data_IF_128662537703
#
_entry.id   IF_128662537703
#
_cell.length_a   1.000
_cell.length_b   1.000
_cell.length_c   1.000
_cell.angle_alpha   90.00
_cell.angle_beta   90.00
_cell.angle_gamma   90.00
#
_symmetry.space_group_name_H-M   'P 1'
#
loop_
_entity.id
_entity.type
_entity.pdbx_description
1 polymer ?
#
# COMPACT_ATOMS: atom_id res chain seq x y z
N UNK A 1 23.19 -9.80 -20.36
CA UNK A 1 22.47 -11.61 -20.38
C UNK A 1 23.84 -12.37 -20.47
N UNK A 2 23.93 -13.30 -19.82
CA UNK A 2 24.76 -14.55 -20.04
C UNK A 2 24.22 -15.66 -20.80
N UNK A 3 24.72 -15.63 -21.90
CA UNK A 3 24.15 -16.50 -23.37
C UNK A 3 23.96 -17.76 -22.58
N UNK A 4 24.58 -18.62 -22.15
CA UNK A 4 25.20 -19.76 -21.48
C UNK A 4 23.64 -20.18 -20.46
N UNK A 5 23.32 -19.83 -19.75
CA UNK A 5 21.85 -20.34 -18.63
C UNK A 5 20.86 -19.22 -18.14
N UNK A 6 20.56 -18.48 -19.36
CA UNK A 6 19.33 -16.94 -19.28
C UNK A 6 19.65 -16.23 -18.07
N UNK A 7 20.81 -16.10 -17.26
CA UNK A 7 20.71 -15.05 -15.92
C UNK A 7 20.46 -13.34 -16.65
N UNK A 8 19.71 -12.93 -15.43
CA UNK A 8 19.60 -11.52 -16.40
C UNK A 8 21.07 -10.68 -16.06
N UNK A 9 21.59 -9.90 -16.83
CA UNK A 9 22.64 -8.90 -16.88
C UNK A 9 22.41 -7.98 -15.63
N UNK A 10 23.48 -7.98 -14.77
CA UNK A 10 24.14 -6.99 -13.44
C UNK A 10 24.07 -5.58 -14.60
N UNK A 11 23.16 -4.50 -14.35
CA UNK A 11 22.95 -2.96 -15.06
C UNK A 11 23.47 -2.51 -13.82
N UNK A 12 24.79 -1.74 -14.02
CA UNK A 12 24.68 -0.65 -13.04
C UNK A 12 24.42 0.69 -13.64
N UNK A 13 23.60 1.69 -12.87
CA UNK A 13 23.72 3.13 -13.36
C UNK A 13 24.34 3.91 -12.79
N UNK A 14 24.30 5.06 -12.36
CA UNK A 14 25.19 6.06 -11.77
C UNK A 14 24.60 6.00 -10.28
N UNK A 15 23.13 5.80 -10.57
CA UNK A 15 22.28 6.24 -9.08
C UNK A 15 22.82 4.93 -8.03
N UNK A 16 22.71 3.78 -8.64
CA UNK A 16 23.12 2.65 -8.34
C UNK A 16 24.85 2.12 -7.53
N UNK A 17 25.62 3.52 -8.51
CA UNK A 17 26.63 3.18 -8.35
C UNK A 17 27.00 3.99 -6.66
N UNK A 18 26.29 5.23 -6.37
CA UNK A 18 25.98 6.28 -4.92
C UNK A 18 25.71 4.89 -3.80
N UNK A 19 24.67 4.53 -4.41
CA UNK A 19 24.51 3.60 -3.04
C UNK A 19 24.94 2.02 -2.56
N UNK A 20 25.97 2.14 -3.14
CA UNK A 20 27.13 0.63 -3.74
C UNK A 20 27.01 -0.19 -1.95
N UNK A 21 26.86 0.64 -0.96
CA UNK A 21 27.30 0.39 0.57
C UNK A 21 25.67 -0.58 1.05
N UNK A 22 24.37 -0.71 0.32
CA UNK A 22 23.31 -1.16 0.57
C UNK A 22 23.00 -2.36 -0.43
N UNK A 23 24.39 -2.69 -1.33
CA UNK A 23 23.65 -3.27 -2.27
C UNK A 23 24.39 -4.78 -2.01
N UNK A 24 23.72 -5.71 -1.84
CA UNK A 24 24.18 -7.31 -1.42
C UNK A 24 23.87 -8.39 -2.77
N UNK A 25 24.83 -8.70 -2.99
CA UNK A 25 24.49 -9.58 -4.32
C UNK A 25 24.51 -11.19 -4.05
N UNK A 26 23.40 -11.19 -4.24
CA UNK A 26 22.33 -12.55 -2.82
C UNK A 26 22.78 -13.40 -3.77
N UNK A 27 23.30 -14.02 -4.48
CA UNK A 27 23.48 -14.86 -5.68
C UNK A 27 24.32 -15.55 -5.54
N UNK A 28 24.72 -16.70 -4.57
CA UNK A 28 26.05 -17.10 -4.28
C UNK A 28 26.14 -18.60 -5.38
N UNK A 29 27.13 -18.71 -5.69
CA UNK A 29 27.19 -19.50 -7.00
C UNK A 29 27.62 -19.15 -8.45
N UNK A 30 27.18 -17.77 -8.83
CA UNK A 30 27.81 -17.46 -9.71
C UNK A 30 28.70 -17.55 -10.37
N UNK A 31 29.64 -18.43 -11.37
CA UNK A 31 30.48 -18.40 -11.60
C UNK A 31 30.84 -17.18 -12.98
N UNK A 32 29.69 -16.72 -13.74
CA UNK A 32 30.17 -15.33 -14.48
C UNK A 32 29.38 -14.55 -14.68
N UNK A 33 29.82 -13.39 -14.58
CA UNK A 33 28.50 -12.03 -14.76
C UNK A 33 29.05 -11.05 -16.09
N UNK A 34 28.33 -10.25 -16.40
CA UNK A 34 28.55 -9.62 -17.44
C UNK A 34 28.14 -8.04 -16.68
N UNK A 35 29.26 -7.21 -16.32
CA UNK A 35 28.48 -5.71 -16.16
C UNK A 35 28.45 -4.90 -17.05
N UNK A 36 27.14 -4.19 -17.04
CA UNK A 36 26.83 -3.00 -18.09
C UNK A 36 27.52 -2.00 -17.42
N UNK A 37 28.32 -0.50 -17.63
CA UNK A 37 28.24 0.63 -17.20
C UNK A 37 27.56 1.26 -18.33
N UNK A 38 26.61 2.47 -17.77
CA UNK A 38 26.15 3.43 -18.36
C UNK A 38 26.64 5.13 -17.92
N UNK A 39 27.38 5.68 -19.35
CA UNK A 39 28.37 6.78 -18.99
C UNK A 39 29.42 6.67 -18.15
N UNK A 40 30.41 7.87 -17.60
CA UNK A 40 31.43 7.75 -17.04
C UNK A 40 31.40 7.54 -15.55
N UNK A 41 31.60 6.25 -15.03
CA UNK A 41 32.02 6.21 -13.95
C UNK A 41 33.29 5.90 -13.13
N UNK A 42 33.56 6.42 -11.66
CA UNK A 42 34.87 6.46 -11.62
C UNK A 42 35.82 5.56 -11.15
N UNK A 43 36.71 5.31 -11.32
CA UNK A 43 37.91 4.18 -10.98
C UNK A 43 37.50 3.67 -9.94
N UNK A 44 37.09 4.57 -8.72
CA UNK A 44 36.63 3.86 -7.27
C UNK A 44 36.02 2.98 -7.42
N UNK A 45 34.72 3.49 -8.03
CA UNK A 45 33.35 2.89 -7.73
C UNK A 45 33.32 1.66 -8.75
N UNK A 46 34.21 1.45 -9.39
CA UNK A 46 34.65 0.14 -10.90
C UNK A 46 35.21 -0.68 -9.64
N UNK A 47 35.66 -0.35 -8.79
CA UNK A 47 37.00 -0.94 -7.97
C UNK A 47 36.36 -2.17 -6.89
N UNK A 48 35.19 -0.60 -6.47
CA UNK A 48 34.03 -1.34 -5.13
C UNK A 48 33.18 -2.70 -5.65
N UNK A 49 32.56 -2.50 -7.09
CA UNK A 49 31.71 -3.29 -7.47
C UNK A 49 32.53 -4.33 -8.07
N UNK A 50 33.93 -4.81 -8.20
CA UNK A 50 34.80 -5.79 -8.88
C UNK A 50 34.96 -6.38 -7.05
N UNK A 51 35.20 -5.77 -5.96
CA UNK A 51 35.19 -6.17 -4.81
C UNK A 51 34.49 -7.22 -4.43
N UNK A 52 32.55 -6.44 -4.49
CA UNK A 52 31.60 -6.92 -4.25
C UNK A 52 31.33 -7.90 -5.21
N UNK A 53 32.16 -8.49 -6.13
CA UNK A 53 31.72 -9.42 -7.44
C UNK A 53 32.57 -10.73 -6.23
N UNK A 54 33.90 -9.81 -6.43
CA UNK A 54 34.77 -11.22 -5.50
C UNK A 54 33.95 -11.89 -4.39
N UNK A 55 33.97 -10.84 -3.50
CA UNK A 55 33.00 -11.46 -2.16
C UNK A 55 32.23 -12.41 -2.16
N UNK A 56 31.06 -12.44 -3.58
CA UNK A 56 30.33 -12.77 -3.52
C UNK A 56 30.81 -14.51 -4.30
N UNK A 57 32.12 -14.43 -4.49
CA UNK A 57 32.51 -15.55 -5.35
C UNK A 57 32.88 -15.74 -7.00
N UNK A 58 32.01 -14.65 -7.41
CA UNK A 58 32.58 -14.76 -9.23
C UNK A 58 33.48 -15.02 -9.21
N UNK A 59 34.16 -16.12 -10.35
CA UNK A 59 35.08 -16.07 -10.98
C UNK A 59 35.56 -15.12 -12.42
N UNK A 60 34.74 -15.08 -13.20
CA UNK A 60 34.62 -14.50 -14.30
C UNK A 60 33.97 -13.12 -14.58
N UNK A 61 34.11 -11.75 -14.80
CA UNK A 61 33.58 -11.01 -15.01
C UNK A 61 34.03 -10.10 -16.71
N UNK A 62 33.19 -9.36 -16.77
CA UNK A 62 33.11 -8.84 -18.49
C UNK A 62 32.56 -7.26 -18.29
N UNK A 63 33.27 -6.20 -18.50
CA UNK A 63 32.44 -4.93 -17.66
C UNK A 63 32.69 -4.23 -19.65
N UNK A 64 31.16 -4.08 -20.13
CA UNK A 64 30.64 -3.55 -21.01
C UNK A 64 30.59 -1.53 -20.82
N UNK A 65 31.20 -0.92 -21.65
CA UNK A 65 30.95 0.04 -21.84
C UNK A 65 29.75 0.70 -22.57
N UNK A 66 28.68 -0.43 -23.31
CA UNK A 66 27.97 -0.18 -23.71
C UNK A 66 26.98 -1.40 -23.93
N UNK A 67 25.86 -1.74 -24.26
CA UNK A 67 25.23 -3.22 -25.12
C UNK A 67 25.20 -3.14 -26.24
N UNK A 68 25.81 -2.22 -26.58
CA UNK A 68 26.63 -3.09 -28.41
C UNK A 68 27.62 -3.27 -28.17
N UNK A 69 28.84 -2.40 -27.31
CA UNK A 69 30.04 -3.08 -26.54
C UNK A 69 30.50 -4.27 -27.25
N UNK A 70 31.65 -4.45 -28.16
CA UNK A 70 32.26 -5.75 -28.73
C UNK A 70 33.31 -6.51 -28.15
N UNK A 71 34.55 -5.14 -27.16
CA UNK A 71 35.40 -5.25 -26.78
C UNK A 71 35.07 -5.40 -25.74
N UNK A 72 34.87 -5.61 -24.31
CA UNK A 72 34.43 -5.79 -23.22
C UNK A 72 36.10 -5.63 -22.53
N UNK A 73 36.19 -4.78 -21.40
CA UNK A 73 36.92 -5.17 -20.57
C UNK A 73 36.79 -6.18 -19.87
N UNK A 74 38.03 -7.11 -19.65
CA UNK A 74 37.87 -8.37 -18.90
C UNK A 74 38.31 -8.16 -17.64
N UNK A 75 37.53 -8.17 -16.61
CA UNK A 75 37.93 -8.15 -15.04
C UNK A 75 38.30 -9.28 -14.18
N UNK A 76 38.20 -10.70 -14.86
CA UNK A 76 38.49 -11.74 -14.17
C UNK A 76 40.09 -11.82 -13.37
N UNK A 77 41.22 -10.78 -14.38
CA UNK A 77 42.12 -10.62 -13.20
C UNK A 77 41.97 -9.59 -11.77
N UNK A 78 41.54 -8.78 -11.96
CA UNK A 78 41.02 -7.47 -10.93
C UNK A 78 40.28 -8.44 -9.67
N UNK A 79 39.64 -9.10 -10.25
CA UNK A 79 39.10 -10.36 -9.26
C UNK A 79 39.86 -11.42 -8.40
N UNK A 80 40.86 -11.92 -9.36
CA UNK A 80 41.38 -12.95 -8.55
C UNK A 80 42.80 -11.96 -7.58
N UNK A 81 43.09 -11.09 -8.16
CA UNK A 81 43.91 -10.06 -7.10
C UNK A 81 43.20 -9.68 -5.71
N UNK A 82 41.86 -9.05 -6.05
CA UNK A 82 41.25 -9.37 -4.67
C UNK A 82 41.06 -10.52 -4.04
N UNK A 83 41.02 -11.69 -4.43
CA UNK A 83 40.62 -12.55 -3.54
C UNK A 83 41.88 -13.23 -3.21
N UNK A 84 43.27 -13.17 -3.62
CA UNK A 84 44.35 -13.45 -2.55
C UNK A 84 44.59 -12.46 -1.79
N UNK A 85 44.42 -11.29 -2.08
CA UNK A 85 44.78 -10.25 -0.97
C UNK A 85 43.73 -10.47 0.42
N UNK A 86 42.35 -11.19 0.03
CA UNK A 86 41.01 -11.76 1.33
C UNK A 86 42.00 -13.20 1.60
N UNK A 87 42.27 -13.74 1.26
CA UNK A 87 43.13 -15.32 1.73
C UNK A 87 43.96 -14.86 2.42
N UNK A 88 45.11 -13.89 2.47
CA UNK A 88 46.29 -13.42 3.39
C UNK A 88 46.37 -13.06 4.40
N UNK A 89 44.96 -13.31 4.59
CA UNK A 89 44.50 -12.81 6.58
C UNK A 89 44.81 -11.34 7.08
N UNK A 90 45.25 -10.28 6.49
CA UNK A 90 44.80 -9.10 7.01
C UNK A 90 43.66 -9.04 6.70
N UNK A 91 43.10 -8.80 7.40
CA UNK A 91 41.26 -8.71 7.38
C UNK A 91 41.00 -6.93 6.94
N UNK A 92 41.12 -7.27 5.91
CA UNK A 92 40.33 -6.07 4.81
C UNK A 92 39.53 -5.42 5.58
N UNK A 93 39.27 -4.67 6.94
CA UNK A 93 39.26 -3.80 7.13
C UNK A 93 39.31 -2.81 6.35
N UNK A 94 38.68 -2.86 4.73
CA UNK A 94 38.58 -1.43 4.18
C UNK A 94 38.45 -0.33 4.90
N UNK A 95 38.83 0.66 5.75
CA UNK A 95 38.59 1.51 6.43
C UNK A 95 38.17 2.20 5.20
N UNK A 96 36.72 1.96 4.31
CA UNK A 96 36.52 2.60 3.49
C UNK A 96 36.86 4.46 3.64
N UNK A 97 37.79 5.35 3.63
CA UNK A 97 37.34 6.46 3.58
C UNK A 97 35.72 6.84 3.46
N UNK A 98 35.51 6.96 4.62
CA UNK A 98 33.85 7.52 4.93
C UNK A 98 34.16 8.71 4.95
N UNK A 99 33.73 9.92 3.91
CA UNK A 99 34.33 11.47 4.03
C UNK A 99 34.69 11.55 5.13
N UNK A 100 35.67 11.86 5.30
CA UNK A 100 36.22 12.82 6.45
C UNK A 100 35.05 14.06 6.51
N UNK A 101 34.88 14.53 6.06
CA UNK A 101 33.25 15.40 5.69
C UNK A 101 32.20 14.58 6.06
N UNK A 102 32.06 13.88 6.40
CA UNK A 102 30.14 13.00 6.70
C UNK A 102 30.92 12.71 8.32
N UNK A 103 31.92 12.23 8.68
CA UNK A 103 32.53 12.12 10.41
C UNK A 103 32.18 13.36 10.65
N UNK A 104 32.62 14.73 9.98
CA UNK A 104 32.89 16.20 10.46
C UNK A 104 31.52 16.82 10.60
N UNK A 105 30.91 16.38 9.58
CA UNK A 105 29.33 17.32 9.17
C UNK A 105 28.52 16.40 10.57
N UNK A 106 28.61 14.96 10.31
CA UNK A 106 27.37 14.38 11.46
C UNK A 106 28.18 15.23 12.92
N UNK A 107 29.50 15.37 12.97
CA UNK A 107 30.00 15.87 14.69
C UNK A 107 29.70 17.04 14.28
N UNK A 108 29.76 18.06 13.41
CA UNK A 108 29.67 19.13 13.35
C UNK A 108 27.46 19.46 13.52
N UNK A 109 27.05 18.69 13.36
CA UNK A 109 25.23 18.63 12.75
C UNK A 109 25.04 18.37 14.50
N UNK A 110 25.26 17.20 15.15
CA UNK A 110 25.26 17.32 16.57
C UNK A 110 26.17 18.27 17.31
N UNK A 111 26.94 19.10 16.79
CA UNK A 111 27.38 20.05 17.76
C UNK A 111 26.75 21.74 17.78
N UNK A 112 25.81 22.22 16.20
CA UNK A 112 24.82 22.82 16.07
C UNK A 112 23.85 23.27 16.65
N UNK A 113 23.49 24.42 17.65
CA UNK A 113 22.52 24.58 18.04
C UNK A 113 21.20 24.51 16.91
N UNK A 114 20.06 24.00 17.39
CA UNK A 114 19.07 24.32 16.02
C UNK A 114 19.15 25.41 15.60
N UNK A 115 19.04 26.45 15.51
CA UNK A 115 18.77 27.95 15.38
C UNK A 115 19.75 28.53 14.45
N UNK A 116 21.23 27.77 14.34
CA UNK A 116 22.45 28.11 13.98
C UNK A 116 21.98 27.05 12.49
N UNK A 117 21.49 25.81 12.45
CA UNK A 117 21.36 24.99 11.57
C UNK A 117 20.18 25.64 10.15
N UNK A 118 20.62 24.92 9.31
CA UNK A 118 19.95 25.13 7.95
C UNK A 118 18.61 24.69 7.70
N UNK A 119 17.64 25.11 6.45
CA UNK A 119 16.39 24.36 6.45
C UNK A 119 16.38 23.38 6.37
N UNK A 120 17.80 22.86 5.57
CA UNK A 120 17.93 20.98 5.46
C UNK A 120 18.40 20.55 6.42
N UNK A 121 19.17 21.04 7.42
CA UNK A 121 19.77 20.22 8.45
C UNK A 121 18.70 19.79 9.32
N UNK A 122 17.75 21.21 9.49
CA UNK A 122 16.50 21.00 10.40
C UNK A 122 15.63 19.82 9.76
N UNK A 123 15.66 19.91 8.64
CA UNK A 123 14.64 19.33 7.88
C UNK A 123 15.07 17.52 8.25
N UNK A 124 16.24 17.19 8.28
CA UNK A 124 17.06 16.35 8.62
C UNK A 124 16.77 15.82 9.92
N UNK A 125 16.76 16.29 11.11
CA UNK A 125 16.32 16.66 12.50
C UNK A 125 14.67 15.84 12.61
N UNK A 126 14.02 16.74 11.61
CA UNK A 126 12.44 16.25 11.34
C UNK A 126 12.47 14.57 10.82
N UNK A 127 13.32 14.40 10.03
CA UNK A 127 13.16 13.01 9.31
C UNK A 127 13.19 11.61 10.75
N UNK A 128 14.79 11.93 11.16
CA UNK A 128 15.19 11.60 12.17
C UNK A 128 13.76 11.46 13.29
N UNK A 129 13.34 12.06 13.87
CA UNK A 129 12.36 12.70 15.06
C UNK A 129 11.27 11.56 14.45
N UNK A 130 11.05 11.12 13.16
CA UNK A 130 10.12 10.14 12.97
C UNK A 130 11.12 8.84 12.32
N UNK A 131 11.79 8.70 12.84
CA UNK A 131 13.07 7.13 12.59
C UNK A 131 13.34 7.02 10.83
N UNK A 132 13.06 8.55 10.83
CA UNK A 132 13.71 8.00 8.78
C UNK A 132 12.11 7.36 8.15
N UNK A 133 11.12 7.36 8.63
CA UNK A 133 10.03 6.25 8.11
C UNK A 133 9.17 7.68 7.69
N UNK A 134 9.71 8.03 7.22
CA UNK A 134 8.44 9.36 5.85
C UNK A 134 8.85 8.83 4.48
N UNK A 135 7.55 9.02 4.01
CA UNK A 135 7.40 9.27 2.58
C UNK A 135 6.80 10.41 1.73
N UNK A 136 6.74 10.63 0.60
CA UNK A 136 5.59 11.62 0.29
C UNK A 136 4.66 11.26 -1.19
N UNK A 137 3.63 10.72 -1.08
CA UNK A 137 2.47 10.93 -1.86
C UNK A 137 2.95 11.74 -3.53
N UNK A 138 3.60 11.75 -4.54
CA UNK A 138 4.05 12.18 -5.56
C UNK A 138 2.25 13.01 -6.04
N UNK A 139 1.20 12.56 -6.33
CA UNK A 139 -0.33 12.96 -6.66
C UNK A 139 -0.77 14.01 -5.67
N UNK A 140 -0.71 13.83 -4.41
CA UNK A 140 -1.20 14.77 -3.40
C UNK A 140 -0.24 15.43 -2.84
N UNK A 141 1.10 15.29 -3.18
CA UNK A 141 1.76 16.44 -1.93
C UNK A 141 2.16 15.89 -0.69
N UNK A 142 1.37 15.25 -0.37
CA UNK A 142 0.96 14.31 1.42
C UNK A 142 2.34 13.47 2.30
N UNK A 143 3.05 14.11 2.56
CA UNK A 143 3.55 12.65 3.57
C UNK A 143 3.01 12.36 4.49
N UNK A 144 3.63 10.76 4.53
CA UNK A 144 2.83 9.25 5.36
C UNK A 144 4.10 9.27 5.65
N UNK A 145 3.77 8.48 7.41
CA UNK A 145 4.61 7.82 7.98
C UNK A 145 4.25 6.29 8.58
N UNK A 146 5.08 5.99 8.17
CA UNK A 146 5.19 4.25 8.09
C UNK A 146 5.31 4.06 10.02
N UNK A 147 3.78 3.74 10.17
CA UNK A 147 3.72 3.04 11.59
C UNK A 147 4.10 2.10 12.47
N UNK A 148 4.63 0.95 11.24
CA UNK A 148 4.85 -0.36 11.67
C UNK A 148 3.92 -1.47 10.90
N UNK A 149 2.91 -0.91 10.70
CA UNK A 149 1.63 -1.60 9.81
C UNK A 149 1.46 -1.34 8.30
N UNK A 150 1.01 0.05 8.25
CA UNK A 150 0.57 1.18 7.61
C UNK A 150 1.77 2.41 7.53
N UNK A 151 1.16 3.23 5.95
CA UNK A 151 1.40 4.33 5.85
C UNK A 151 0.76 5.48 6.03
N UNK A 152 0.38 6.33 7.11
CA UNK A 152 -0.81 6.81 7.39
C UNK A 152 -0.22 8.21 6.82
N UNK A 153 -1.00 9.01 6.34
CA UNK A 153 -0.74 10.48 5.63
C UNK A 153 -0.99 11.82 7.19
N UNK A 154 0.42 12.26 7.20
CA UNK A 154 0.96 13.18 8.13
C UNK A 154 0.54 14.47 7.31
N UNK A 155 -0.16 15.66 8.32
CA UNK A 155 -0.70 16.84 7.61
C UNK A 155 0.69 17.59 7.81
N UNK A 156 0.48 18.38 7.15
CA UNK A 156 1.76 19.93 7.61
C UNK A 156 1.79 20.42 8.57
N UNK A 157 0.54 20.84 8.94
CA UNK A 157 0.58 21.24 10.35
C UNK A 157 1.08 20.25 11.53
N UNK A 158 0.84 19.50 11.36
CA UNK A 158 1.47 18.06 12.61
C UNK A 158 2.67 18.45 12.34
N UNK A 159 3.44 17.89 11.19
CA UNK A 159 5.23 18.15 10.74
C UNK A 159 5.70 19.60 11.69
N UNK A 160 5.00 20.30 11.16
CA UNK A 160 5.61 21.75 11.99
C UNK A 160 5.39 21.82 12.99
N UNK A 161 4.26 21.08 14.00
CA UNK A 161 3.91 21.08 15.19
C UNK A 161 5.26 19.95 16.09
N UNK A 162 5.40 18.91 15.52
CA UNK A 162 6.76 18.32 15.62
C UNK A 162 8.32 18.94 15.55
N UNK A 163 8.58 19.85 14.59
CA UNK A 163 9.24 20.69 14.85
C UNK A 163 9.49 21.57 15.66
N UNK A 164 8.31 22.27 15.80
CA UNK A 164 8.21 23.18 16.91
C UNK A 164 8.66 22.44 18.65
N UNK A 165 8.36 20.97 18.69
CA UNK A 165 8.36 20.35 19.89
C UNK A 165 9.83 20.18 19.78
N UNK A 166 10.56 20.18 19.19
CA UNK A 166 11.32 19.72 18.80
C UNK A 166 12.49 20.81 19.68
N UNK A 167 12.17 22.40 18.99
CA UNK A 167 12.91 23.09 19.21
C UNK A 167 12.82 23.83 20.48
N UNK A 168 11.10 22.97 21.49
CA UNK A 168 11.26 23.62 22.85
C UNK A 168 11.86 22.32 24.04
N UNK A 169 11.90 21.22 22.99
CA UNK A 169 12.77 20.23 24.00
C UNK A 169 14.49 20.29 23.94
N UNK A 170 14.99 21.09 23.11
CA UNK A 170 15.91 21.85 22.96
C UNK A 170 16.28 23.48 23.35
N UNK A 171 14.89 23.58 24.03
CA UNK A 171 15.10 25.04 24.65
C UNK A 171 15.59 26.21 23.98
N UNK A 172 15.44 26.19 22.63
CA UNK A 172 16.26 27.23 21.73
C UNK A 172 15.00 27.46 20.86
N UNK A 173 14.95 29.22 20.90
CA UNK A 173 14.02 30.11 20.47
C UNK A 173 13.72 29.79 18.59
N UNK A 174 12.42 29.78 18.29
CA UNK A 174 12.34 29.28 17.10
C UNK A 174 11.32 30.71 16.50
N UNK A 175 11.54 30.94 15.00
CA UNK A 175 10.58 31.28 14.49
C UNK A 175 9.55 30.82 13.30
N UNK A 176 8.24 31.08 13.05
CA UNK A 176 7.34 30.49 12.23
C UNK A 176 8.31 29.90 10.74
N UNK A 177 8.91 30.59 10.29
CA UNK A 177 9.48 30.77 9.11
C UNK A 177 10.71 29.28 9.16
N UNK A 178 11.46 29.55 10.32
CA UNK A 178 12.09 28.15 10.69
C UNK A 178 11.98 26.62 10.51
N UNK A 179 10.34 26.93 11.05
CA UNK A 179 9.54 25.70 11.29
C UNK A 179 9.29 25.19 9.90
N UNK A 180 8.61 26.05 9.09
CA UNK A 180 8.04 25.81 7.85
C UNK A 180 8.74 25.37 6.89
N UNK A 181 9.76 26.12 7.07
CA UNK A 181 11.01 26.04 5.50
C UNK A 181 11.71 24.71 6.33
N UNK A 182 11.76 23.95 7.32
CA UNK A 182 12.22 22.46 7.71
C UNK A 182 11.62 21.65 6.91
N UNK A 183 9.57 21.57 7.03
CA UNK A 183 9.37 21.02 6.56
C UNK A 183 9.05 21.01 4.91
N UNK A 184 8.90 22.25 4.80
CA UNK A 184 9.01 22.13 2.69
C UNK A 184 10.84 21.69 2.26
N UNK A 185 11.79 21.87 3.18
CA UNK A 185 13.00 21.34 2.38
C UNK A 185 13.09 19.98 2.76
N UNK A 186 12.57 19.18 3.85
CA UNK A 186 12.25 17.90 3.92
C UNK A 186 11.91 17.39 3.17
N UNK A 187 10.77 17.46 2.63
CA UNK A 187 9.24 17.06 1.75
C UNK A 187 10.61 16.88 0.15
N UNK A 188 11.12 17.52 0.04
CA UNK A 188 12.04 17.42 -1.14
C UNK A 188 12.70 16.57 -0.93
N UNK A 189 13.45 16.06 -0.02
CA UNK A 189 13.97 14.90 0.11
C UNK A 189 13.90 13.48 0.23
N UNK A 190 11.92 13.22 0.30
CA UNK A 190 11.31 12.18 0.75
C UNK A 190 11.68 11.37 -0.34
N UNK A 191 11.66 10.27 0.25
CA UNK A 191 11.19 8.40 -1.04
C UNK A 191 9.84 9.23 -1.60
N UNK A 192 10.04 9.02 -2.82
CA UNK A 192 8.21 9.02 -3.50
C UNK A 192 7.68 7.48 -2.77
N UNK A 193 6.33 7.69 -2.63
CA UNK A 193 5.48 6.35 -1.96
C UNK A 193 5.37 5.21 -3.52
N UNK A 194 5.54 4.25 -3.08
CA UNK A 194 5.75 3.33 -4.53
C UNK A 194 3.53 2.91 -4.22
N UNK A 195 3.19 1.67 -4.95
CA UNK A 195 2.19 1.63 -5.11
C UNK A 195 1.97 -0.32 -4.28
N UNK A 196 0.88 -0.04 -3.59
CA UNK A 196 0.53 -1.55 -2.45
C UNK A 196 0.57 -2.41 -3.89
N UNK A 197 1.24 -4.02 -3.54
CA UNK A 197 0.76 -4.85 -4.42
C UNK A 197 -1.02 -5.32 -4.56
N UNK A 198 -1.36 -5.17 -5.12
CA UNK A 198 -2.99 -6.30 -5.02
C UNK A 198 -3.31 -7.49 -4.50
N UNK A 199 -1.99 -7.49 -4.34
CA UNK A 199 -2.32 -9.54 -3.79
C UNK A 199 -1.95 -9.37 -1.91
N UNK A 200 -1.83 -8.02 -1.94
CA UNK A 200 -1.91 -8.08 -0.20
C UNK A 200 -3.20 -7.70 0.43
N UNK A 201 -3.28 -8.22 1.46
CA UNK A 201 -3.77 -7.80 2.55
C UNK A 201 -3.70 -7.52 3.86
N UNK A 202 -3.68 -6.51 4.71
CA UNK A 202 -2.82 -5.71 5.60
C UNK A 202 -4.23 -6.87 6.52
N UNK A 203 -3.29 -7.13 8.16
CA UNK A 203 -4.03 -7.18 9.26
C UNK A 203 -3.07 -6.70 10.23
N UNK A 204 -3.66 -6.79 11.44
CA UNK A 204 -3.18 -5.95 12.77
C UNK A 204 -1.78 -6.38 12.88
N UNK A 205 -1.45 -7.72 12.47
CA UNK A 205 -0.33 -8.88 12.93
C UNK A 205 0.67 -9.50 11.88
N UNK A 206 -0.02 -8.65 10.42
CA UNK A 206 1.24 -8.90 9.22
C UNK A 206 0.18 -8.54 8.19
N UNK A 207 0.82 -9.56 7.30
CA UNK A 207 0.73 -9.55 5.27
C UNK A 207 0.11 -10.80 5.31
N UNK A 208 -1.44 -10.87 4.22
CA UNK A 208 -1.62 -12.13 3.81
C UNK A 208 -1.32 -11.62 2.37
N UNK A 209 -0.56 -12.90 1.94
CA UNK A 209 -0.38 -12.32 0.80
C UNK A 209 -1.25 -13.91 -0.17
N UNK A 210 -2.23 -13.33 -1.26
CA UNK A 210 -3.34 -14.17 -2.06
C UNK A 210 -2.98 -14.79 -3.02
N UNK A 211 -1.88 -14.08 -3.43
CA UNK A 211 -1.20 -15.19 -4.67
C UNK A 211 -0.63 -16.12 -4.08
N UNK A 212 0.26 -16.25 -2.94
CA UNK A 212 0.67 -17.96 -2.29
C UNK A 212 0.07 -18.53 -1.51
N UNK A 213 -1.22 -17.55 -0.65
CA UNK A 213 -1.81 -17.93 0.26
C UNK A 213 -1.16 -18.35 1.57
N UNK A 214 0.07 -17.41 1.86
CA UNK A 214 0.76 -17.24 2.86
C UNK A 214 0.82 -16.02 3.53
N UNK A 215 1.24 -15.89 5.03
CA UNK A 215 0.82 -14.95 5.85
C UNK A 215 2.44 -14.44 6.41
N UNK A 216 2.74 -13.42 6.48
CA UNK A 216 4.00 -12.87 6.93
C UNK A 216 4.10 -11.73 7.99
N UNK A 217 5.41 -11.08 8.33
CA UNK A 217 5.32 -9.88 8.92
C UNK A 217 5.35 -8.77 8.65
N UNK A 218 5.06 -7.43 8.55
CA UNK A 218 4.87 -6.34 8.18
C UNK A 218 5.90 -5.74 7.46
N UNK A 219 6.39 -5.24 6.19
CA UNK A 219 7.10 -4.94 5.40
C UNK A 219 6.95 -3.17 4.75
N UNK A 220 7.76 -2.25 5.22
CA UNK A 220 7.64 -0.93 4.65
C UNK A 220 7.32 -0.70 3.45
N UNK A 221 8.30 -1.87 2.17
CA UNK A 221 8.22 -1.50 0.87
C UNK A 221 6.70 -2.30 0.12
N UNK A 222 6.10 -2.71 1.42
CA UNK A 222 4.68 -3.16 1.03
C UNK A 222 3.73 -2.12 0.61
N UNK A 223 4.24 -1.28 0.82
CA UNK A 223 3.16 0.34 0.61
C UNK A 223 1.78 0.62 1.29
N UNK A 224 1.22 -0.97 2.08
CA UNK A 224 0.38 -0.53 2.50
C UNK A 224 -0.17 0.73 3.16
N UNK A 225 -1.24 1.58 2.29
CA UNK A 225 -2.57 2.00 3.14
C UNK A 225 -3.40 2.10 4.35
N UNK A 226 -3.70 0.42 4.05
CA UNK A 226 -4.70 0.21 4.89
C UNK A 226 -4.60 -1.22 5.64
N UNK A 227 -5.06 -1.69 6.65
CA UNK A 227 -4.99 -2.85 7.23
C UNK A 227 -6.19 -3.20 8.06
N UNK A 228 -6.55 -4.49 8.24
CA UNK A 228 -7.64 -4.93 9.01
C UNK A 228 -7.05 -4.71 10.46
N UNK A 229 -8.10 -3.93 11.19
CA UNK A 229 -7.70 -4.23 12.99
C UNK A 229 -7.98 -5.37 13.63
N UNK A 230 -8.10 -6.46 12.81
CA UNK A 230 -8.22 -7.62 13.35
C UNK A 230 -6.89 -8.63 13.20
N UNK A 231 -6.38 -9.43 13.89
CA UNK A 231 -5.07 -10.17 13.52
C UNK A 231 -5.71 -11.61 12.43
N UNK A 232 -4.91 -11.92 11.87
CA UNK A 232 -4.96 -12.90 10.79
C UNK A 232 -4.54 -14.37 11.98
N UNK A 233 -4.94 -15.60 11.82
CA UNK A 233 -5.11 -16.66 12.18
C UNK A 233 -5.15 -17.35 11.52
N UNK A 234 -4.48 -18.91 11.03
CA UNK A 234 -4.93 -19.48 10.48
C UNK A 234 -6.38 -20.69 11.07
N UNK A 235 -6.92 -20.93 10.10
CA UNK A 235 -8.38 -22.10 10.53
C UNK A 235 -7.76 -22.96 10.85
N UNK A 236 -8.84 -22.83 12.54
CA UNK A 236 -8.85 -24.56 13.05
C UNK A 236 -9.65 -25.65 12.26
N UNK A 237 -8.79 -26.93 12.63
CA UNK A 237 -9.45 -28.07 11.60
C UNK A 237 -10.58 -28.16 11.92
N UNK A 238 -11.58 -28.19 10.37
CA UNK A 238 -12.74 -28.94 10.35
C UNK A 238 -13.71 -27.31 10.56
N UNK A 239 -13.08 -26.04 10.52
CA UNK A 239 -13.32 -24.84 10.53
C UNK A 239 -14.93 -25.02 9.16
N UNK A 240 -15.84 -24.48 10.02
CA UNK A 240 -17.22 -24.00 9.27
C UNK A 240 -17.82 -22.68 9.31
N UNK A 241 -18.23 -21.97 8.56
CA UNK A 241 -19.12 -21.45 8.65
C UNK A 241 -20.34 -21.30 9.34
N UNK A 242 -20.62 -22.71 9.48
CA UNK A 242 -22.42 -23.15 9.94
C UNK A 242 -22.17 -23.48 11.56
N UNK A 243 -20.74 -23.56 11.94
CA UNK A 243 -21.10 -24.32 13.00
C UNK A 243 -19.71 -23.27 13.83
N UNK A 244 -18.93 -22.60 13.17
CA UNK A 244 -17.84 -21.54 13.59
C UNK A 244 -18.11 -20.32 13.81
N UNK A 245 -19.60 -20.05 12.87
CA UNK A 245 -19.61 -18.41 12.20
C UNK A 245 -20.93 -18.35 12.34
N UNK A 246 -21.72 -18.82 13.32
CA UNK A 246 -23.55 -19.48 13.41
C UNK A 246 -24.70 -18.15 13.42
N UNK A 247 -23.89 -17.03 13.71
CA UNK A 247 -24.23 -15.96 13.31
C UNK A 247 -24.41 -15.46 12.12
N UNK A 248 -23.43 -15.11 11.65
CA UNK A 248 -23.44 -15.13 10.09
C UNK A 248 -24.04 -16.04 9.18
N UNK A 249 -23.30 -17.16 9.43
CA UNK A 249 -23.84 -18.17 8.64
C UNK A 249 -25.62 -18.04 8.30
N UNK A 250 -26.55 -17.49 9.70
CA UNK A 250 -27.91 -17.59 9.73
C UNK A 250 -28.00 -16.22 9.19
N UNK A 251 -27.28 -15.07 8.87
CA UNK A 251 -27.73 -14.11 8.24
C UNK A 251 -27.72 -13.90 7.10
N UNK A 252 -26.51 -14.91 6.80
CA UNK A 252 -26.27 -14.83 4.77
C UNK A 252 -27.46 -16.09 4.33
N UNK A 253 -27.25 -17.01 5.01
CA UNK A 253 -28.59 -17.87 4.37
C UNK A 253 -29.98 -17.29 4.37
N UNK A 254 -30.34 -16.65 5.34
CA UNK A 254 -31.57 -15.71 5.18
C UNK A 254 -31.93 -14.90 4.22
N UNK A 255 -30.56 -13.99 4.51
CA UNK A 255 -30.63 -12.63 3.25
C UNK A 255 -30.67 -13.14 2.10
N UNK A 256 -30.39 -14.40 1.44
CA UNK A 256 -30.42 -14.46 -0.03
C UNK A 256 -31.52 -15.95 -0.06
N UNK A 257 -32.73 -16.16 0.77
CA UNK A 257 -33.89 -17.33 1.16
C UNK A 257 -33.45 -18.25 0.78
N UNK A 258 -32.04 -19.03 1.71
CA UNK A 258 -31.45 -20.31 1.50
C UNK A 258 -31.03 -20.58 -0.26
N UNK A 259 -30.85 -19.98 -1.44
CA UNK A 259 -30.30 -20.26 -2.42
C UNK A 259 -28.45 -19.88 -2.24
N UNK A 260 -28.48 -20.80 -2.91
CA UNK A 260 -26.96 -21.39 -2.64
C UNK A 260 -25.50 -20.74 -3.38
N UNK A 261 -26.26 -20.23 -4.74
CA UNK A 261 -25.53 -19.61 -5.90
C UNK A 261 -25.32 -17.84 -5.68
N UNK A 262 -26.54 -17.75 -4.73
CA UNK A 262 -26.78 -16.20 -4.30
C UNK A 262 -25.61 -15.78 -3.22
N UNK A 263 -25.28 -17.00 -2.07
CA UNK A 263 -24.82 -17.08 -1.07
C UNK A 263 -23.63 -16.87 -1.55
N UNK A 264 -23.04 -17.95 -2.04
CA UNK A 264 -21.70 -17.20 -2.96
C UNK A 264 -21.23 -16.43 -3.61
N UNK A 265 -22.33 -15.66 -4.03
CA UNK A 265 -22.43 -14.02 -4.66
C UNK A 265 -21.88 -12.88 -3.60
N UNK A 266 -22.71 -13.21 -2.73
CA UNK A 266 -22.69 -12.22 -1.09
C UNK A 266 -21.09 -12.64 -0.73
N UNK A 267 -20.31 -13.50 -0.02
CA UNK A 267 -19.26 -14.15 -0.09
C UNK A 267 -18.69 -13.42 -0.85
N UNK A 268 -18.41 -13.28 -2.47
CA UNK A 268 -17.80 -13.06 -3.32
C UNK A 268 -17.20 -11.47 -3.64
N UNK A 269 -18.49 -11.16 -3.01
CA UNK A 269 -18.71 -9.34 -2.73
C UNK A 269 -18.26 -8.90 -1.54
N UNK A 270 -17.96 -9.93 -0.16
CA UNK A 270 -17.49 -9.76 0.84
C UNK A 270 -15.97 -9.64 0.97
N UNK A 271 -15.39 -10.50 0.14
CA UNK A 271 -14.20 -10.91 -0.39
C UNK A 271 -14.08 -9.73 -1.61
N UNK A 272 -14.36 -9.18 -1.93
CA UNK A 272 -14.10 -7.81 -2.99
C UNK A 272 -13.70 -5.94 -1.53
N UNK A 273 -14.47 -6.50 -0.57
CA UNK A 273 -14.73 -5.72 0.10
C UNK A 273 -12.98 -5.81 1.32
N UNK A 274 -12.98 -7.12 1.74
CA UNK A 274 -11.78 -7.33 2.20
C UNK A 274 -10.93 -6.79 1.67
N UNK A 275 -10.63 -8.04 0.13
CA UNK A 275 -9.17 -7.33 -0.54
C UNK A 275 -9.08 -6.24 -1.20
N UNK A 276 -10.13 -5.58 -0.71
CA UNK A 276 -9.99 -3.94 -1.95
C UNK A 276 -10.23 -3.95 -2.83
N UNK A 277 -10.73 -4.94 -3.79
CA UNK A 277 -10.43 -5.02 -5.32
C UNK A 277 -11.42 -4.23 -6.11
N UNK A 278 -11.36 -3.07 -5.30
CA UNK A 278 -11.53 -1.89 -7.05
C UNK A 278 -11.39 -1.88 -8.02
N UNK A 279 -10.44 -2.64 -8.41
CA UNK A 279 -9.59 -2.84 -9.83
C UNK A 279 -10.79 -3.84 -10.69
N UNK A 280 -11.64 -4.09 -9.81
CA UNK A 280 -12.57 -5.07 -10.77
C UNK A 280 -13.42 -4.70 -11.40
N UNK A 281 -13.75 -2.97 -11.08
CA UNK A 281 -14.14 -1.92 -11.40
C UNK A 281 -15.92 -2.10 -11.59
N UNK A 282 -16.17 -2.43 -10.19
CA UNK A 282 -17.40 -3.08 -9.92
C UNK A 282 -18.38 -2.09 -8.50
N UNK A 283 -19.30 -2.28 -8.51
CA UNK A 283 -19.92 -1.52 -7.48
C UNK A 283 -21.06 -2.62 -6.95
N UNK A 284 -21.42 -2.45 -5.36
CA UNK A 284 -22.40 -3.40 -5.21
C UNK A 284 -23.20 -1.91 -4.43
N UNK A 285 -24.69 -2.80 -4.98
CA UNK A 285 -25.91 -2.37 -4.48
C UNK A 285 -26.29 -3.58 -3.31
N UNK A 286 -26.78 -3.30 -2.46
CA UNK A 286 -28.20 -3.54 -1.81
C UNK A 286 -29.48 -3.25 -1.56
N UNK A 287 -30.40 -3.77 -1.80
CA UNK A 287 -31.49 -3.30 -2.31
C UNK A 287 -32.93 -4.06 -1.17
N UNK A 288 -34.20 -3.79 -1.00
CA UNK A 288 -35.17 -4.76 -0.42
C UNK A 288 -35.57 -3.53 0.82
N UNK A 289 -36.83 -4.19 1.06
CA UNK A 289 -37.65 -3.34 2.47
C UNK A 289 -36.75 -3.52 3.75
N UNK A 290 -37.62 -2.77 4.46
CA UNK A 290 -37.05 -2.44 5.67
C UNK A 290 -37.07 -3.56 6.63
N UNK A 291 -35.98 -4.12 7.54
CA UNK A 291 -35.58 -5.73 7.92
C UNK A 291 -35.54 -6.55 7.18
N UNK A 292 -34.91 -6.09 6.05
CA UNK A 292 -34.50 -7.87 4.98
C UNK A 292 -32.45 -8.07 5.31
N UNK A 293 -32.12 -7.26 6.60
CA UNK A 293 -30.79 -7.60 6.30
C UNK A 293 -29.75 -6.85 6.03
N UNK A 294 -29.75 -5.75 4.99
CA UNK A 294 -29.29 -4.67 4.37
C UNK A 294 -27.98 -4.20 5.40
N UNK A 295 -28.86 -3.49 6.27
CA UNK A 295 -27.75 -2.83 7.26
C UNK A 295 -26.78 -3.76 7.75
N UNK A 296 -27.19 -5.09 8.07
CA UNK A 296 -26.15 -6.17 8.67
C UNK A 296 -24.86 -6.45 7.35
N UNK A 297 -25.28 -5.93 6.33
CA UNK A 297 -24.36 -6.60 5.47
C UNK A 297 -23.72 -5.54 5.33
N UNK A 298 -23.80 -3.87 5.35
CA UNK A 298 -23.05 -2.56 5.43
C UNK A 298 -22.38 -2.60 6.11
N UNK A 299 -22.49 -2.98 7.74
CA UNK A 299 -21.89 -3.39 9.20
C UNK A 299 -20.70 -4.53 8.99
N UNK A 300 -21.18 -5.37 8.31
CA UNK A 300 -20.07 -6.44 7.81
C UNK A 300 -19.03 -5.93 7.10
N UNK A 301 -19.58 -5.35 6.31
CA UNK A 301 -18.60 -4.62 5.28
C UNK A 301 -17.63 -3.68 5.73
N UNK A 302 -17.90 -2.77 6.87
CA UNK A 302 -17.41 -2.11 7.20
C UNK A 302 -16.31 -2.65 8.43
N UNK A 303 -16.82 -3.40 8.82
CA UNK A 303 -15.81 -4.75 10.00
C UNK A 303 -14.30 -5.67 9.21
N UNK A 304 -14.88 -5.73 8.08
CA UNK A 304 -13.89 -6.33 6.91
C UNK A 304 -13.42 -5.47 6.64
N UNK A 305 -13.30 -4.04 5.91
CA UNK A 305 -12.47 -2.92 5.78
C UNK A 305 -12.18 -2.46 6.74
N UNK A 306 -12.40 -2.63 7.72
CA UNK A 306 -12.05 -1.69 9.55
C UNK A 306 -12.66 -0.15 9.12
N UNK A 307 -13.21 0.14 10.20
CA UNK A 307 -13.95 1.35 10.53
C UNK A 307 -13.21 2.70 10.03
N UNK A 308 -12.00 2.54 10.89
CA UNK A 308 -10.86 3.55 10.29
C UNK A 308 -10.78 3.72 8.51
N UNK A 309 -11.27 2.84 7.77
CA UNK A 309 -11.17 2.49 6.46
C UNK A 309 -12.48 2.88 5.44
N UNK A 310 -13.33 3.58 6.39
CA UNK A 310 -14.95 3.52 5.92
C UNK A 310 -14.83 4.94 6.16
N UNK A 311 -15.79 5.42 5.22
CA UNK A 311 -16.81 6.40 4.88
C UNK A 311 -18.57 6.29 4.33
N UNK A 312 -18.89 7.15 5.29
CA UNK A 312 -20.26 7.39 4.55
C UNK A 312 -20.69 8.51 3.87
N UNK A 313 -21.00 8.72 2.24
CA UNK A 313 -20.88 9.37 1.40
C UNK A 313 -22.25 9.79 0.59
N UNK A 314 -22.66 10.73 0.35
CA UNK A 314 -23.72 10.71 -0.86
C UNK A 314 -23.39 10.29 -2.29
N UNK A 315 -24.07 10.68 -3.04
CA UNK A 315 -23.57 10.70 -4.87
C UNK A 315 -22.91 12.04 -5.10
N UNK A 316 -23.72 12.80 -4.55
CA UNK A 316 -22.74 14.45 -4.51
C UNK A 316 -21.14 14.44 -4.23
N UNK A 317 -20.94 13.56 -2.89
CA UNK A 317 -19.74 13.36 -2.59
C UNK A 317 -18.81 12.54 -3.54
N UNK A 318 -19.08 12.04 -4.46
CA UNK A 318 -18.37 11.28 -5.58
C UNK A 318 -18.48 12.17 -7.12
N UNK A 319 -19.49 13.14 -7.35
CA UNK A 319 -19.93 14.17 -8.40
C UNK A 319 -18.89 14.83 -8.36
N UNK A 320 -19.08 15.54 -7.04
CA UNK A 320 -17.87 17.47 -7.13
C UNK A 320 -16.62 17.50 -6.76
N UNK A 321 -16.27 18.11 -7.22
CA UNK A 321 -14.37 17.50 -6.58
C UNK A 321 -14.46 18.29 -5.51
N UNK A 322 -15.08 19.08 -4.92
CA UNK A 322 -14.73 19.46 -3.57
C UNK A 322 -14.80 18.71 -2.49
N UNK A 323 -16.46 18.22 -2.48
CA UNK A 323 -16.95 17.03 -2.21
C UNK A 323 -16.31 15.80 -1.77
N UNK A 324 -15.44 15.13 -2.90
CA UNK A 324 -14.75 13.99 -3.36
C UNK A 324 -13.52 14.15 -2.28
N UNK A 325 -13.31 15.42 -1.72
CA UNK A 325 -11.83 15.36 -0.91
C UNK A 325 -12.46 14.93 0.48
N UNK A 326 -13.58 14.44 0.88
CA UNK A 326 -14.05 13.93 1.79
C UNK A 326 -14.07 12.15 1.84
N UNK A 327 -13.69 11.05 0.73
CA UNK A 327 -13.95 10.20 0.36
C UNK A 327 -12.47 9.88 0.03
N UNK A 328 -11.34 10.98 -0.09
CA UNK A 328 -10.09 10.68 -0.27
C UNK A 328 -9.04 9.55 0.88
N UNK A 329 -8.71 8.38 0.73
CA UNK A 329 -7.86 7.75 1.46
C UNK A 329 -8.80 6.60 2.14
N UNK A 330 -10.26 6.39 1.65
CA UNK A 330 -10.63 5.31 2.30
C UNK A 330 -11.11 4.33 1.55
N UNK A 331 -10.65 2.89 1.77
CA UNK A 331 -11.05 1.90 1.08
C UNK A 331 -12.70 1.27 0.81
N UNK A 332 -13.46 1.70 1.81
CA UNK A 332 -14.53 1.21 1.77
C UNK A 332 -15.61 3.04 1.56
N UNK A 333 -16.63 2.81 0.64
CA UNK A 333 -17.64 4.12 0.64
C UNK A 333 -18.68 3.41 0.40
N UNK A 334 -19.49 3.82 1.69
CA UNK A 334 -20.66 3.55 2.34
C UNK A 334 -21.89 4.68 1.45
N UNK A 335 -23.05 4.43 0.47
CA UNK A 335 -23.60 5.32 0.22
C UNK A 335 -25.28 4.89 0.63
N UNK A 336 -26.11 5.52 1.95
CA UNK A 336 -26.93 4.94 1.95
C UNK A 336 -27.80 5.49 1.54
N UNK A 337 -29.31 5.42 1.84
CA UNK A 337 -30.55 6.14 1.15
C UNK A 337 -30.65 6.79 -0.16
N UNK A 338 -30.19 6.14 -1.69
CA UNK A 338 -29.90 6.61 -2.68
C UNK A 338 -30.85 6.44 -3.81
N UNK A 339 -32.14 6.04 -3.42
CA UNK A 339 -33.45 5.96 -4.01
C UNK A 339 -33.91 6.70 -4.70
N UNK A 340 -33.06 8.29 -4.51
CA UNK A 340 -33.91 9.39 -5.47
C UNK A 340 -32.82 9.44 -6.44
N UNK A 341 -31.27 9.49 -6.66
CA UNK A 341 -30.36 9.72 -7.21
C UNK A 341 -31.24 8.99 -8.88
N UNK A 342 -31.40 10.34 -9.67
CA UNK A 342 -31.50 9.87 -10.98
C UNK A 342 -30.64 10.71 -12.59
N UNK A 343 -29.14 10.97 -12.10
CA UNK A 343 -28.20 11.57 -12.44
C UNK A 343 -27.50 10.36 -13.21
N UNK A 344 -26.68 10.91 -14.26
CA UNK A 344 -25.86 9.55 -15.30
C UNK A 344 -24.62 8.94 -14.70
N UNK A 345 -24.57 8.68 -13.28
CA UNK A 345 -23.52 8.20 -12.68
C UNK A 345 -22.01 8.48 -12.59
N UNK A 346 -21.51 9.69 -13.17
CA UNK A 346 -20.10 10.00 -13.92
C UNK A 346 -19.24 9.73 -12.80
N UNK A 347 -19.30 10.05 -11.59
CA UNK A 347 -18.56 9.99 -10.59
C UNK A 347 -18.38 8.50 -10.01
N UNK A 348 -19.01 7.41 -9.98
CA UNK A 348 -19.29 6.45 -9.51
C UNK A 348 -18.71 5.91 -10.94
N UNK A 349 -18.66 5.81 -11.78
CA UNK A 349 -18.45 5.56 -12.94
C UNK A 349 -16.35 5.64 -12.99
N UNK A 350 -16.14 6.84 -12.96
CA UNK A 350 -14.89 7.56 -12.84
C UNK A 350 -14.44 6.91 -11.44
N UNK A 351 -14.58 6.61 -10.13
CA UNK A 351 -14.06 6.03 -9.17
C UNK A 351 -14.07 4.61 -9.20
N UNK A 352 -14.75 3.83 -9.94
CA UNK A 352 -14.96 2.78 -9.86
C UNK A 352 -14.22 1.91 -11.08
N UNK A 353 -13.88 2.94 -12.13
CA UNK A 353 -12.96 2.96 -13.44
C UNK A 353 -11.42 2.97 -13.05
N UNK A 354 -11.51 3.45 -12.14
CA UNK A 354 -10.08 3.68 -11.53
C UNK A 354 -9.11 4.50 -12.26
N UNK A 355 -10.17 5.80 -12.73
CA UNK A 355 -9.73 7.21 -13.19
C UNK A 355 -8.72 7.87 -12.42
N UNK A 356 -7.70 8.85 -12.63
CA UNK A 356 -7.77 10.04 -12.04
C UNK A 356 -8.85 10.81 -11.74
N UNK A 357 -9.32 11.40 -10.98
CA UNK A 357 -10.21 12.41 -10.50
C UNK A 357 -9.70 13.82 -9.80
N UNK A 358 -10.33 14.75 -10.25
CA UNK A 358 -10.40 15.87 -9.74
C UNK A 358 -10.40 16.09 -8.43
N UNK A 359 -9.92 16.61 -7.31
CA UNK A 359 -10.56 16.94 -5.91
C UNK A 359 -9.50 18.36 -5.94
N UNK A 360 -10.77 19.43 -5.18
CA UNK A 360 -10.53 20.67 -4.71
C UNK A 360 -10.95 20.82 -3.52
N UNK A 361 -9.58 20.32 -2.51
CA UNK A 361 -9.61 20.24 -0.75
C UNK A 361 -10.26 21.56 -0.45
N UNK A 362 -10.54 21.92 0.26
CA UNK A 362 -10.70 23.47 0.83
C UNK A 362 -8.92 24.26 1.58
N UNK A 363 -8.90 25.16 1.26
CA UNK A 363 -7.47 25.48 1.41
C UNK A 363 -6.06 25.00 1.30
N UNK A 364 -6.43 24.31 0.36
CA UNK A 364 -5.07 23.52 -0.55
C UNK A 364 -5.38 23.48 -2.22
N UNK A 365 -4.12 23.56 -3.07
CA UNK A 365 -4.44 23.54 -4.37
C UNK A 365 -4.83 22.23 -4.96
N UNK A 366 -6.01 22.29 -5.76
CA UNK A 366 -6.47 21.22 -6.31
C UNK A 366 -5.78 20.18 -7.34
N UNK A 367 -6.01 18.79 -6.83
CA UNK A 367 -4.94 17.54 -7.85
C UNK A 367 -5.75 16.97 -7.71
N UNK A 368 -5.23 15.78 -8.82
CA UNK A 368 -5.91 14.96 -9.34
C UNK A 368 -5.66 13.50 -8.88
N UNK A 369 -6.23 12.53 -8.36
CA UNK A 369 -5.79 11.33 -7.48
C UNK A 369 -6.93 10.04 -8.18
N UNK A 370 -6.04 8.71 -8.07
CA UNK A 370 -7.17 7.56 -7.68
C UNK A 370 -7.84 7.62 -6.63
N UNK A 371 -9.13 7.39 -6.13
CA UNK A 371 -9.61 6.87 -4.89
C UNK A 371 -10.26 5.57 -5.14
N UNK A 372 -9.00 4.39 -4.34
CA UNK A 372 -9.14 3.22 -4.49
C UNK A 372 -9.77 2.63 -3.62
N UNK A 373 -11.26 2.67 -3.88
CA UNK A 373 -12.08 2.44 -3.19
C UNK A 373 -13.34 1.28 -3.43
N UNK A 374 -13.64 0.26 -2.61
CA UNK A 374 -15.12 -0.05 -3.33
C UNK A 374 -16.28 0.55 -3.07
N UNK A 375 -17.25 0.13 -3.73
CA UNK A 375 -18.54 1.30 -3.42
C UNK A 375 -19.63 0.24 -3.69
N UNK A 376 -20.57 0.70 -2.32
CA UNK A 376 -21.42 -0.08 -1.44
C UNK A 376 -22.80 0.75 -1.15
N UNK A 377 -23.85 0.60 -1.97
CA UNK A 377 -24.77 1.33 -1.98
C UNK A 377 -25.62 0.47 -1.46
N UNK A 378 -26.56 1.23 -0.27
CA UNK A 378 -27.84 0.37 0.60
C UNK A 378 -28.93 1.20 0.41
N UNK A 379 -30.08 0.67 -0.08
CA UNK A 379 -31.17 0.92 -0.43
C UNK A 379 -32.46 0.57 -0.36
N UNK A 380 -33.81 1.20 -0.72
CA UNK A 380 -34.84 0.19 -0.34
C UNK A 380 -35.66 -0.14 -1.35
N UNK A 381 -35.11 0.59 -2.90
CA UNK A 381 -35.36 0.42 -4.21
C UNK A 381 -34.09 0.40 -5.26
N UNK A 382 -33.75 -0.01 -5.81
CA UNK A 382 -32.42 0.09 -7.23
C UNK A 382 -32.49 1.40 -7.52
N UNK A 383 -31.62 2.03 -7.36
CA UNK A 383 -31.01 3.84 -8.11
C UNK A 383 -31.31 3.37 -9.62
N UNK A 384 -32.34 4.60 -10.20
CA UNK A 384 -31.94 4.79 -11.39
C UNK A 384 -30.80 5.79 -11.73
N UNK A 385 -30.76 5.07 -12.94
CA UNK A 385 -29.50 5.97 -13.74
C UNK A 385 -29.96 5.94 -15.45
N UNK A 386 -29.67 7.93 -15.60
CA UNK A 386 -29.57 8.13 -16.77
C UNK A 386 -28.80 8.02 -17.92
N UNK A 387 -27.95 6.71 -17.52
CA UNK A 387 -26.62 6.38 -18.43
C UNK A 387 -27.75 5.87 -19.46
N UNK A 388 -26.94 6.06 -20.76
CA UNK A 388 -27.54 5.05 -21.72
C UNK A 388 -26.78 4.57 -22.34
N UNK A 389 -25.02 4.72 -22.18
CA UNK A 389 -24.28 3.79 -22.96
C UNK A 389 -23.80 2.34 -22.18
N UNK A 390 -24.47 2.29 -21.21
CA UNK A 390 -24.31 0.77 -20.53
C UNK A 390 -23.36 0.61 -19.23
N UNK A 391 -22.67 2.02 -19.52
CA UNK A 391 -21.46 2.32 -18.63
C UNK A 391 -21.47 1.74 -17.04
N UNK A 392 -22.76 2.21 -16.18
CA UNK A 392 -23.26 1.84 -14.72
C UNK A 392 -23.98 0.76 -14.82
N UNK A 393 -24.40 -0.26 -16.07
CA UNK A 393 -25.18 -1.66 -16.01
C UNK A 393 -24.03 -2.67 -16.11
N UNK A 394 -22.69 -2.41 -16.39
CA UNK A 394 -21.54 -3.08 -16.58
C UNK A 394 -20.69 -3.16 -15.39
N UNK A 395 -20.76 -2.25 -14.30
CA UNK A 395 -20.14 -2.29 -13.19
C UNK A 395 -20.82 -2.45 -11.90
N UNK A 396 -22.31 -2.96 -12.18
CA UNK A 396 -23.13 -2.77 -10.57
C UNK A 396 -24.09 -4.06 -10.52
N UNK A 397 -23.28 -4.59 -9.10
CA UNK A 397 -23.96 -5.82 -8.80
C UNK A 397 -24.91 -5.79 -7.98
N UNK A 398 -25.77 -6.31 -8.40
CA UNK A 398 -26.97 -5.87 -7.39
C UNK A 398 -27.54 -6.90 -6.14
N UNK A 399 -28.10 -7.09 -4.89
CA UNK A 399 -28.10 -8.16 -4.23
C UNK A 399 -29.60 -7.60 -4.05
N UNK A 400 -30.59 -8.06 -4.20
CA UNK A 400 -31.92 -8.19 -3.54
C UNK A 400 -32.35 -8.82 -2.23
N UNK A 401 -32.31 -8.69 -1.28
CA UNK A 401 -32.92 -9.24 -0.21
C UNK A 401 -34.50 -9.00 0.50
N UNK A 402 -34.84 -9.78 -0.39
CA UNK A 402 -36.22 -9.89 -0.20
C UNK A 402 -36.98 -10.30 0.78
N UNK A 403 -36.19 -11.34 1.96
CA UNK A 403 -36.77 -11.82 3.12
C UNK A 403 -36.79 -10.87 4.33
N UNK A 404 -37.89 -10.47 4.47
CA UNK A 404 -38.03 -9.79 5.81
C UNK A 404 -37.84 -10.69 7.56
N UNK A 405 -36.73 -9.86 8.27
CA UNK A 405 -37.32 -11.18 9.23
C UNK A 405 -38.35 -9.95 10.22
N UNK A 406 -39.27 -10.95 10.99
CA UNK A 406 -40.18 -10.79 11.84
C UNK A 406 -39.53 -9.93 12.87
N UNK A 407 -40.62 -9.05 13.22
CA UNK A 407 -40.18 -8.54 14.84
C UNK A 407 -39.68 -8.84 15.96
N UNK A 408 -40.52 -10.07 16.12
CA UNK A 408 -40.36 -10.77 16.94
C UNK A 408 -39.27 -11.52 16.72
N UNK A 409 -38.36 -12.02 15.50
CA UNK A 409 -37.46 -12.74 15.24
C UNK A 409 -35.76 -11.12 14.98
N UNK A 410 -36.31 -10.47 15.26
CA UNK A 410 -35.14 -9.40 15.12
C UNK A 410 -34.07 -9.58 16.28
N UNK A 411 -32.73 -9.53 16.08
CA UNK A 411 -31.72 -9.43 17.04
C UNK A 411 -31.10 -8.23 16.75
N UNK A 412 -31.22 -6.93 17.94
CA UNK A 412 -30.25 -5.53 18.05
C UNK A 412 -29.20 -5.77 18.21
N UNK A 413 -28.45 -7.10 18.23
CA UNK A 413 -27.14 -7.75 18.99
C UNK A 413 -26.39 -7.86 17.52
N UNK A 414 -27.32 -8.69 16.55
CA UNK A 414 -26.61 -9.31 15.35
C UNK A 414 -25.47 -8.98 14.66
N UNK A 415 -25.09 -7.86 14.67
CA UNK A 415 -23.79 -7.04 14.19
C UNK A 415 -22.78 -7.27 14.59
N UNK A 416 -23.05 -7.31 16.52
CA UNK A 416 -22.36 -7.43 17.48
C UNK A 416 -21.85 -8.74 17.78
N UNK A 417 -22.53 -9.63 17.74
CA UNK A 417 -22.79 -11.16 17.21
C UNK A 417 -21.63 -11.86 16.44
N UNK A 418 -21.72 -11.20 14.82
CA UNK A 418 -21.00 -11.91 13.54
C UNK A 418 -19.48 -10.86 14.10
N UNK A 419 -19.11 -9.86 14.62
CA UNK A 419 -18.22 -8.78 15.00
C UNK A 419 -16.96 -10.36 15.84
N UNK A 420 -17.98 -10.90 16.61
CA UNK A 420 -17.36 -11.65 17.39
C UNK A 420 -16.93 -13.21 16.40
N UNK A 421 -17.61 -13.28 15.40
CA UNK A 421 -16.90 -14.32 14.46
C UNK A 421 -16.52 -14.03 13.36
N UNK A 422 -15.80 -12.82 12.98
CA UNK A 422 -15.41 -11.85 11.80
C UNK A 422 -14.34 -12.89 11.76
N UNK A 423 -13.36 -13.37 12.53
CA UNK A 423 -11.90 -14.10 11.76
C UNK A 423 -12.26 -15.41 11.15
N UNK A 424 -12.97 -15.96 11.68
CA UNK A 424 -13.51 -17.11 10.59
C UNK A 424 -14.35 -16.66 9.36
N UNK A 425 -15.31 -15.75 9.20
CA UNK A 425 -15.20 -15.17 8.19
C UNK A 425 -14.24 -14.78 7.32
N UNK A 426 -13.72 -14.38 7.88
CA UNK A 426 -12.06 -13.55 7.18
C UNK A 426 -11.39 -15.14 6.45
N UNK A 427 -11.10 -16.11 7.61
CA UNK A 427 -10.44 -16.94 6.90
C UNK A 427 -11.51 -18.15 5.99
N UNK A 428 -12.76 -17.81 6.23
CA UNK A 428 -13.43 -18.73 4.99
C UNK A 428 -13.29 -18.00 3.46
N UNK A 429 -13.11 -16.48 3.46
CA UNK A 429 -13.03 -15.99 2.26
C UNK A 429 -12.21 -16.09 1.85
N UNK A 430 -10.53 -16.07 2.51
CA UNK A 430 -9.60 -16.03 1.91
C UNK A 430 -9.18 -17.65 1.34
N UNK A 431 -9.96 -18.57 1.80
CA UNK A 431 -9.56 -20.01 1.29
C UNK A 431 -10.61 -19.98 0.29
N UNK A 432 -11.84 -20.00 0.48
CA UNK A 432 -12.54 -19.98 -1.03
C UNK A 432 -12.73 -19.35 -2.21
N UNK A 433 -11.58 -17.88 -1.80
CA UNK A 433 -11.28 -17.17 -3.19
C UNK A 433 -10.06 -17.31 -3.23
N UNK A 434 -9.49 -18.38 -2.77
CA UNK A 434 -7.52 -18.47 -2.91
C UNK A 434 -7.33 -18.23 -4.58
N UNK A 435 -8.56 -18.63 -5.64
CA UNK A 435 -8.14 -17.81 -7.01
C UNK A 435 -9.29 -16.85 -6.94
N UNK A 436 -9.10 -15.36 -6.78
CA UNK A 436 -9.85 -14.65 -6.88
C UNK A 436 -10.54 -14.34 -8.16
N UNK A 437 -10.20 -14.78 -9.18
CA UNK A 437 -10.58 -14.66 -10.89
C UNK A 437 -12.25 -15.69 -10.06
N UNK A 438 -12.53 -16.09 -9.49
CA UNK A 438 -13.49 -17.45 -8.96
C UNK A 438 -14.78 -16.24 -8.58
N UNK A 439 -14.12 -15.52 -7.55
CA UNK A 439 -14.56 -14.36 -6.68
C UNK A 439 -15.38 -13.54 -8.16
N UNK A 440 -14.35 -12.89 -8.75
CA UNK A 440 -14.83 -11.88 -9.69
C UNK A 440 -15.78 -12.71 -10.89
N UNK A 441 -15.82 -14.09 -11.23
CA UNK A 441 -16.82 -14.45 -12.08
C UNK A 441 -18.15 -14.40 -11.59
N UNK A 442 -18.55 -14.71 -10.29
CA UNK A 442 -19.21 -14.45 -9.49
C UNK A 442 -20.15 -13.46 -9.29
N UNK A 443 -19.39 -12.65 -9.56
CA UNK A 443 -20.01 -10.92 -9.55
C UNK A 443 -20.37 -10.10 -10.76
N UNK A 444 -19.93 -10.96 -11.56
CA UNK A 444 -20.22 -11.13 -13.39
C UNK A 444 -21.59 -11.64 -13.52
#
# INVERSE_FOLDING_TARGET
HIAADDTPPVILGTEQLENLDDMQIIDEGRHYVRVYRAGKIAEKSLTKVATLLAIAGVKEARCYRSFVDREPEDWTPRLVGLKAEAEHGESLVIELPVKKAERKNDERASSLALNQMGASQRGEVLLAHYGGELAINADSDTVHHYNGVVWEPVQDKELQRAMAQIFIDAEISYSQNAIKSAVDTMKLSLPVMGNTARNLIGFSNGVFDTRTGNFREHNKNDWLLIASELPFSPPAEGETLATHAPNFWKWLRRSVAENDRKADRVLAALFMVLANRYDWQLFIEVTGPGGSGKSVMAEICTMLAGKANTVSASMKALEDARERALVVGFSLIIMPDMTRYAGDGAGIKAITGGDKVAIDPKHKAPYSTRIPAVVLAVNNNAMSFSDRSGGISRRRVIFNFSEVVPENERDSMLAEKIEGELAVVIRHLLTRFADQDEARRLLY
#
